data_IF_848756772862
#
_entry.id   IF_848756772862
#
_cell.length_a   1.000
_cell.length_b   1.000
_cell.length_c   1.000
_cell.angle_alpha   90.00
_cell.angle_beta   90.00
_cell.angle_gamma   90.00
#
_symmetry.space_group_name_H-M   'P 1'
#
loop_
_entity.id
_entity.type
_entity.pdbx_description
1 polymer ?
#
# COMPACT_ATOMS: atom_id res chain seq x y z
N UNK A 1 11.07 -2.12 9.48
CA UNK A 1 12.69 -1.92 8.92
C UNK A 1 12.36 -1.17 7.67
N UNK A 2 12.69 0.22 7.49
CA UNK A 2 12.39 0.82 5.92
C UNK A 2 14.41 0.43 4.95
N UNK A 3 13.95 -0.15 4.02
CA UNK A 3 15.06 0.10 3.42
C UNK A 3 15.10 0.59 2.10
N UNK A 4 16.13 1.30 1.61
CA UNK A 4 16.05 1.93 0.08
C UNK A 4 17.07 0.58 -0.42
N UNK A 5 16.16 0.02 -1.59
CA UNK A 5 16.64 -0.60 -2.52
C UNK A 5 16.91 0.16 -3.68
N UNK A 6 18.38 -0.34 -4.55
CA UNK A 6 18.65 0.03 -5.69
C UNK A 6 18.36 -0.79 -6.58
N UNK A 7 17.46 -0.67 -7.89
CA UNK A 7 17.15 -1.60 -9.03
C UNK A 7 17.75 -1.02 -9.89
N UNK A 8 17.98 -1.92 -10.90
CA UNK A 8 18.60 -1.99 -12.20
C UNK A 8 18.22 -2.87 -13.21
N UNK A 9 17.60 -2.98 -14.11
CA UNK A 9 17.74 -3.64 -15.27
C UNK A 9 18.80 -3.98 -16.20
N UNK A 10 19.32 -5.36 -16.37
CA UNK A 10 20.53 -5.82 -16.95
C UNK A 10 19.98 -7.32 -17.94
N UNK A 11 19.69 -6.94 -19.04
CA UNK A 11 19.52 -7.94 -20.07
C UNK A 11 17.75 -8.21 -19.81
N UNK A 12 17.46 -9.38 -19.41
CA UNK A 12 16.12 -10.07 -18.64
C UNK A 12 16.06 -10.01 -17.89
N UNK A 13 16.86 -9.97 -16.50
CA UNK A 13 17.12 -10.06 -15.08
C UNK A 13 16.81 -8.12 -14.62
N UNK A 14 16.28 -8.34 -13.63
CA UNK A 14 16.61 -7.28 -12.52
C UNK A 14 17.34 -7.67 -11.57
N UNK A 15 18.57 -6.60 -10.78
CA UNK A 15 19.58 -6.52 -10.37
C UNK A 15 18.61 -5.68 -9.25
N UNK A 16 19.11 -6.13 -7.66
CA UNK A 16 18.79 -5.46 -7.09
C UNK A 16 19.87 -5.27 -5.75
N UNK A 17 20.35 -4.27 -5.11
CA UNK A 17 21.02 -3.75 -4.26
C UNK A 17 20.95 -3.27 -2.68
N UNK A 18 20.94 -3.34 -1.83
CA UNK A 18 20.72 -2.98 -0.45
C UNK A 18 22.05 -1.96 0.65
N UNK A 19 22.17 -0.54 -0.31
CA UNK A 19 23.38 -0.56 0.25
C UNK A 19 23.72 -0.04 1.33
N UNK A 20 23.11 -0.13 2.45
CA UNK A 20 22.80 0.12 4.36
C UNK A 20 23.07 -1.80 4.48
N UNK A 21 23.09 -2.76 3.77
CA UNK A 21 23.62 -3.97 4.49
C UNK A 21 24.73 -4.22 3.54
N UNK A 22 26.12 -4.57 3.75
CA UNK A 22 26.64 -4.97 2.87
C UNK A 22 26.67 -6.57 2.70
N UNK A 23 27.19 -7.12 1.79
CA UNK A 23 26.46 -8.40 1.00
C UNK A 23 25.02 -8.30 0.22
N UNK A 24 24.23 -7.52 0.60
CA UNK A 24 22.69 -7.53 0.51
C UNK A 24 22.73 -7.50 -0.85
N UNK A 25 22.78 -8.22 -2.01
CA UNK A 25 22.84 -8.05 -3.80
C UNK A 25 22.05 -9.15 -4.07
N UNK A 26 21.06 -9.40 -4.93
CA UNK A 26 20.93 -10.33 -5.39
C UNK A 26 20.10 -10.21 -7.29
N UNK A 27 19.61 -11.10 -7.88
CA UNK A 27 18.30 -10.86 -8.88
C UNK A 27 17.25 -11.26 -8.85
N UNK A 28 16.36 -10.84 -9.91
CA UNK A 28 15.57 -12.28 -10.43
C UNK A 28 14.96 -11.46 -11.60
N UNK A 29 13.79 -12.54 -12.22
CA UNK A 29 13.59 -12.36 -13.58
C UNK A 29 12.57 -11.19 -13.84
N UNK A 30 11.57 -10.68 -12.73
CA UNK A 30 11.03 -10.11 -12.80
C UNK A 30 10.69 -9.16 -11.10
N UNK A 31 10.04 -8.18 -11.10
CA UNK A 31 10.09 -7.23 -9.48
C UNK A 31 9.35 -7.61 -8.52
N UNK A 32 8.65 -8.65 -8.59
CA UNK A 32 7.46 -9.04 -7.43
C UNK A 32 8.52 -10.34 -7.22
N UNK A 33 9.65 -11.26 -7.77
CA UNK A 33 10.50 -12.32 -7.45
C UNK A 33 12.10 -11.07 -6.73
N UNK A 34 12.04 -10.24 -7.40
CA UNK A 34 12.99 -9.44 -7.02
C UNK A 34 12.86 -9.15 -5.27
N UNK A 35 11.32 -8.41 -5.40
CA UNK A 35 11.11 -8.01 -3.69
C UNK A 35 11.36 -9.53 -2.90
N UNK A 36 11.06 -11.03 -3.50
CA UNK A 36 11.30 -11.91 -2.47
C UNK A 36 12.66 -11.86 -2.33
N UNK A 37 13.17 -12.18 -3.07
CA UNK A 37 14.75 -12.68 -3.00
C UNK A 37 15.14 -10.98 -2.37
N UNK A 38 14.96 -9.89 -2.11
CA UNK A 38 15.08 -9.00 -1.48
C UNK A 38 15.38 -9.25 0.02
N UNK A 39 13.89 -9.96 0.17
CA UNK A 39 13.98 -9.85 1.66
C UNK A 39 14.61 -11.14 2.11
N UNK A 40 14.60 -12.23 1.58
CA UNK A 40 15.59 -13.55 1.72
C UNK A 40 16.62 -13.13 2.05
N UNK A 41 17.49 -12.52 1.01
CA UNK A 41 18.45 -11.89 1.55
C UNK A 41 19.05 -11.17 3.00
N UNK A 42 17.65 -10.48 3.04
CA UNK A 42 18.00 -9.72 4.08
C UNK A 42 17.36 -10.16 5.42
N UNK A 43 16.96 -11.50 5.59
CA UNK A 43 16.59 -12.36 6.73
C UNK A 43 17.52 -12.94 6.73
N UNK A 44 18.71 -13.40 5.95
CA UNK A 44 19.75 -14.24 6.24
C UNK A 44 20.94 -13.35 6.55
N UNK A 45 21.19 -12.18 6.06
CA UNK A 45 22.65 -11.59 6.30
C UNK A 45 22.11 -10.44 7.80
N UNK A 46 21.02 -10.78 8.44
CA UNK A 46 20.20 -10.00 9.41
C UNK A 46 20.06 -10.41 10.75
N UNK A 47 19.59 -12.09 10.58
CA UNK A 47 19.28 -12.73 11.45
C UNK A 47 18.03 -12.84 11.64
N UNK A 48 17.46 -12.12 10.49
CA UNK A 48 15.68 -12.45 10.91
C UNK A 48 14.47 -12.37 10.82
N UNK A 49 14.23 -14.10 10.74
CA UNK A 49 13.07 -14.80 10.58
C UNK A 49 11.36 -14.17 9.56
N UNK A 50 11.36 -12.93 10.51
CA UNK A 50 10.12 -12.54 10.38
C UNK A 50 10.17 -11.26 9.08
N UNK A 51 10.03 -11.68 7.90
CA UNK A 51 10.21 -10.94 7.17
C UNK A 51 9.19 -9.81 6.69
N UNK A 52 8.09 -9.78 7.45
CA UNK A 52 6.82 -8.95 7.14
C UNK A 52 7.58 -7.86 7.50
N UNK A 53 8.35 -7.32 8.59
CA UNK A 53 8.67 -6.33 8.99
C UNK A 53 9.72 -5.03 8.12
N UNK A 54 9.59 -5.76 6.82
CA UNK A 54 10.65 -5.37 5.93
C UNK A 54 9.86 -4.30 4.93
N UNK A 55 10.51 -3.16 4.95
CA UNK A 55 9.70 -2.29 4.23
C UNK A 55 10.46 -1.57 3.15
N UNK A 56 10.37 -1.56 1.70
CA UNK A 56 11.13 -1.44 0.97
C UNK A 56 10.38 0.20 0.44
N UNK A 57 11.90 0.95 -0.45
CA UNK A 57 11.73 1.99 -1.08
C UNK A 57 12.44 1.84 -2.31
N UNK A 58 12.51 1.75 -3.57
CA UNK A 58 13.17 1.11 -4.99
C UNK A 58 13.45 2.51 -5.62
N UNK A 59 14.16 2.32 -6.12
CA UNK A 59 15.34 3.77 -6.54
C UNK A 59 15.77 2.52 -7.92
N UNK A 60 14.80 3.23 -9.38
CA UNK A 60 15.50 2.56 -10.08
C UNK A 60 16.29 3.62 -11.07
N UNK A 61 17.22 2.48 -11.75
CA UNK A 61 18.20 3.10 -12.67
C UNK A 61 18.40 2.12 -13.73
N UNK A 62 19.05 2.66 -14.73
CA UNK A 62 18.92 1.87 -16.47
C UNK A 62 17.96 1.59 -16.94
N UNK A 63 16.85 2.21 -16.57
CA UNK A 63 15.74 1.53 -17.65
C UNK A 63 15.04 3.31 -18.14
N UNK A 64 14.66 2.94 -18.91
CA UNK A 64 13.57 4.43 -19.66
C UNK A 64 12.44 5.06 -18.87
N UNK A 65 12.70 6.51 -19.32
CA UNK A 65 11.70 7.70 -18.64
C UNK A 65 10.04 6.63 -18.34
N UNK A 66 9.73 6.02 -19.66
CA UNK A 66 8.13 5.33 -19.69
C UNK A 66 8.08 4.71 -18.32
N UNK A 67 9.30 3.95 -18.06
CA UNK A 67 9.51 2.79 -16.87
C UNK A 67 9.05 3.67 -15.43
N UNK A 68 10.06 4.56 -15.34
CA UNK A 68 9.97 5.45 -14.11
C UNK A 68 8.52 6.09 -13.86
N UNK A 69 7.96 7.10 -15.15
CA UNK A 69 6.21 7.51 -14.78
C UNK A 69 5.38 6.50 -14.58
N UNK A 70 5.81 4.93 -14.84
CA UNK A 70 4.82 4.53 -14.26
C UNK A 70 4.93 3.87 -12.90
N UNK A 71 5.94 3.96 -12.28
CA UNK A 71 6.89 3.66 -11.10
C UNK A 71 5.79 4.65 -10.31
N UNK A 72 6.37 5.95 -11.16
CA UNK A 72 5.17 7.40 -9.98
C UNK A 72 4.17 7.26 -10.19
N UNK A 73 3.84 6.47 -11.31
CA UNK A 73 2.25 6.70 -11.06
C UNK A 73 1.39 5.43 -10.09
N UNK A 74 2.69 4.26 -10.06
CA UNK A 74 2.07 3.11 -9.06
C UNK A 74 2.38 3.99 -7.79
N UNK A 75 3.27 4.60 -6.98
CA UNK A 75 3.09 5.09 -5.88
C UNK A 75 1.86 6.36 -5.71
N UNK A 76 1.93 6.90 -7.18
CA UNK A 76 0.80 7.90 -6.30
C UNK A 76 -0.89 6.90 -6.66
N UNK A 77 -0.83 6.05 -6.95
CA UNK A 77 -2.24 5.17 -6.67
C UNK A 77 -2.09 4.28 -5.55
N UNK A 78 -1.19 3.83 -5.01
CA UNK A 78 -1.14 3.41 -3.41
C UNK A 78 -1.26 4.72 -2.41
N UNK A 79 -0.78 5.22 -2.43
CA UNK A 79 -1.27 6.64 -1.62
C UNK A 79 -2.54 6.88 -1.68
N UNK A 80 -3.02 7.46 -2.83
CA UNK A 80 -4.50 7.74 -2.97
C UNK A 80 -5.39 5.80 -2.14
N UNK A 81 -4.70 5.23 -2.61
CA UNK A 81 -5.80 4.25 -1.79
C UNK A 81 -5.80 3.87 -0.20
N UNK A 82 -4.25 4.02 -0.07
CA UNK A 82 -4.76 4.82 1.32
C UNK A 82 -5.42 5.52 1.92
N UNK A 83 -5.30 6.89 0.92
CA UNK A 83 -6.28 8.22 1.43
C UNK A 83 -7.46 7.65 1.63
N UNK A 84 -7.75 7.20 0.26
CA UNK A 84 -9.17 6.04 0.53
C UNK A 84 -9.81 5.35 1.13
N UNK A 85 -8.74 4.28 1.95
CA UNK A 85 -8.99 3.96 3.16
C UNK A 85 -9.69 4.84 4.55
N UNK A 86 -8.27 5.83 4.78
CA UNK A 86 -8.57 6.42 6.01
C UNK A 86 -10.25 7.28 5.63
N UNK A 87 -10.85 7.81 4.66
CA UNK A 87 -11.76 8.59 4.56
C UNK A 87 -13.08 7.65 4.43
N UNK A 88 -12.83 6.37 4.31
CA UNK A 88 -13.87 5.19 4.39
C UNK A 88 -13.93 4.93 5.35
N UNK A 89 -12.85 4.96 6.50
CA UNK A 89 -13.12 4.58 7.86
C UNK A 89 -13.87 5.71 8.40
N UNK A 90 -13.09 6.61 8.36
CA UNK A 90 -13.64 8.11 9.07
C UNK A 90 -15.07 8.22 8.56
N UNK A 91 -15.81 8.30 7.45
CA UNK A 91 -17.02 8.34 6.96
C UNK A 91 -18.08 7.19 7.34
N UNK A 92 -17.20 6.19 7.64
CA UNK A 92 -18.11 4.82 8.74
C UNK A 92 -18.98 5.27 9.78
N UNK A 93 -17.18 5.88 11.12
CA UNK A 93 -17.65 6.28 12.05
C UNK A 93 -18.88 7.55 12.04
N UNK A 94 -18.96 8.38 11.15
CA UNK A 94 -19.31 9.78 11.40
C UNK A 94 -21.31 9.28 10.84
N UNK A 95 -21.00 8.13 10.14
CA UNK A 95 -22.49 7.70 9.78
C UNK A 95 -22.93 6.82 11.11
N UNK A 96 -22.14 6.25 11.52
CA UNK A 96 -22.57 5.57 12.99
C UNK A 96 -22.92 7.02 13.86
N UNK A 97 -22.09 7.87 14.59
CA UNK A 97 -22.22 8.41 15.24
C UNK A 97 -23.65 9.35 15.16
N UNK A 98 -23.75 9.70 13.70
CA UNK A 98 -24.88 10.46 13.27
C UNK A 98 -26.41 10.10 13.30
N UNK A 99 -26.17 8.84 12.54
CA UNK A 99 -27.10 7.97 12.50
C UNK A 99 -27.98 7.51 14.30
N UNK A 100 -26.93 7.39 15.24
CA UNK A 100 -27.34 7.74 16.27
C UNK A 100 -28.21 8.62 17.26
N UNK A 101 -28.04 9.66 16.81
CA UNK A 101 -28.12 11.54 17.00
C UNK A 101 -29.53 11.73 16.19
N UNK A 102 -30.03 10.82 15.47
CA UNK A 102 -30.97 11.02 14.35
C UNK A 102 -31.40 11.26 13.21
N UNK A 103 -30.00 11.77 12.72
CA UNK A 103 -29.79 12.53 11.11
C UNK A 103 -30.33 11.29 10.16
N UNK A 104 -30.89 11.64 9.15
CA UNK A 104 -31.63 10.68 8.28
C UNK A 104 -30.69 10.43 7.54
N UNK A 105 -30.67 9.39 6.46
CA UNK A 105 -29.49 8.57 5.78
C UNK A 105 -29.99 9.38 4.45
N UNK A 106 -30.57 10.65 3.93
CA UNK A 106 -30.47 11.48 2.83
C UNK A 106 -29.76 13.21 3.72
N UNK A 107 -29.72 13.28 4.72
CA UNK A 107 -28.75 14.32 5.45
C UNK A 107 -27.39 14.03 5.12
N UNK A 108 -27.13 12.48 5.65
CA UNK A 108 -25.84 11.86 5.76
C UNK A 108 -25.24 11.93 4.20
N UNK A 109 -26.01 11.70 3.19
CA UNK A 109 -25.98 11.26 1.85
C UNK A 109 -25.25 12.59 1.36
N UNK A 110 -26.08 14.28 1.96
CA UNK A 110 -25.66 15.39 1.34
C UNK A 110 -24.71 15.59 1.86
N UNK A 111 -24.18 15.71 3.18
CA UNK A 111 -23.08 15.96 4.01
C UNK A 111 -21.40 15.37 3.69
N UNK A 112 -21.76 13.73 3.42
CA UNK A 112 -20.66 13.17 2.98
C UNK A 112 -20.29 12.85 1.51
N UNK A 113 -21.49 13.44 0.97
CA UNK A 113 -21.51 13.10 -0.84
C UNK A 113 -21.40 12.06 -1.48
N UNK A 114 -22.15 10.94 -0.72
CA UNK A 114 -22.54 9.74 -0.51
C UNK A 114 -23.66 8.96 -1.23
N UNK A 115 -24.19 8.12 -2.42
CA UNK A 115 -25.15 7.76 -2.27
C UNK A 115 -25.92 7.01 -0.78
N UNK A 116 -27.58 7.45 -1.29
CA UNK A 116 -27.89 6.63 -0.10
C UNK A 116 -28.28 5.26 0.03
N UNK A 117 -27.64 4.65 -1.08
CA UNK A 117 -27.76 3.20 -1.04
C UNK A 117 -26.41 3.04 -0.27
N UNK A 118 -25.34 3.60 -0.13
CA UNK A 118 -23.91 3.28 0.30
C UNK A 118 -24.09 3.64 1.60
N UNK A 119 -24.81 4.53 2.13
CA UNK A 119 -24.41 5.13 3.78
C UNK A 119 -25.41 4.02 4.15
N UNK A 120 -25.90 3.21 3.51
CA UNK A 120 -27.17 2.80 4.17
C UNK A 120 -26.70 1.32 4.48
N UNK A 121 -25.60 0.99 3.22
CA UNK A 121 -24.82 -0.36 3.29
C UNK A 121 -23.69 -0.47 4.57
N UNK A 122 -23.54 1.06 4.69
CA UNK A 122 -21.88 1.19 6.02
C UNK A 122 -22.57 1.33 7.05
N UNK A 123 -23.89 1.63 7.22
CA UNK A 123 -24.75 1.46 8.91
C UNK A 123 -24.88 0.39 9.17
N UNK A 124 -25.54 -0.61 8.14
CA UNK A 124 -25.68 -1.97 8.51
C UNK A 124 -24.35 -2.74 8.56
N UNK A 125 -23.41 -2.51 7.87
CA UNK A 125 -22.45 -3.36 8.32
C UNK A 125 -21.52 -3.22 9.54
N UNK A 126 -21.64 -1.83 9.98
CA UNK A 126 -21.68 -1.26 11.18
C UNK A 126 -22.19 -1.64 12.09
N UNK A 127 -23.68 -2.56 12.25
CA UNK A 127 -24.34 -2.61 12.93
C UNK A 127 -24.28 -4.49 13.15
N UNK A 128 -23.89 -5.06 12.04
CA UNK A 128 -23.79 -6.43 12.07
C UNK A 128 -22.22 -6.79 12.61
N UNK A 129 -21.45 -5.83 12.97
CA UNK A 129 -19.63 -6.22 13.19
C UNK A 129 -20.01 -5.83 14.70
N UNK A 130 -20.90 -5.33 15.18
CA UNK A 130 -21.46 -5.32 16.78
C UNK A 130 -22.33 -6.63 17.21
N UNK A 131 -22.85 -7.38 16.70
CA UNK A 131 -23.58 -8.37 17.15
C UNK A 131 -23.27 -9.71 17.54
#
# INVERSE_FOLDING_TARGET
MKFVVRVAREGQSWLAEVPTVPGAATFAGNLVALELAVREVLSLLLDIEDESIFTFEFEFSNVGEEMLAAVELGKRREELEREQKEIMTASARFIQELSKEGYSVRDLSGILHMSPGRVSQIAKESERLRA
#
